data_IF_084701272864
#
_entry.id   IF_084701272864
#
_cell.length_a   1.000
_cell.length_b   1.000
_cell.length_c   1.000
_cell.angle_alpha   90.00
_cell.angle_beta   90.00
_cell.angle_gamma   90.00
#
_symmetry.space_group_name_H-M   'P 1'
#
loop_
_entity.id
_entity.type
_entity.pdbx_description
1 polymer ?
#
# COMPACT_ATOMS: atom_id res chain seq x y z
N UNK A 1 -2.77 -6.17 8.51
CA UNK A 1 -4.15 -6.16 8.96
C UNK A 1 -5.43 -5.05 8.58
N UNK A 2 -6.66 -5.51 8.53
CA UNK A 2 -7.90 -5.14 8.30
C UNK A 2 -8.08 -4.16 9.14
N UNK A 3 -8.20 -2.73 8.72
CA UNK A 3 -8.28 -1.10 9.37
C UNK A 3 -9.64 -0.77 8.58
N UNK A 4 -10.72 -0.27 9.81
CA UNK A 4 -12.13 -0.14 9.41
C UNK A 4 -11.98 1.28 9.07
N UNK A 5 -12.51 1.62 8.16
CA UNK A 5 -12.59 3.08 7.30
C UNK A 5 -14.10 3.55 7.55
N UNK A 6 -14.69 3.01 8.07
CA UNK A 6 -15.82 3.70 8.14
C UNK A 6 -17.39 2.77 6.86
N UNK A 7 -18.56 2.79 7.28
CA UNK A 7 -19.40 2.32 6.52
C UNK A 7 -19.49 0.52 6.01
N UNK A 8 -18.67 0.08 6.90
CA UNK A 8 -18.49 -1.35 6.60
C UNK A 8 -17.51 -1.78 5.06
N UNK A 9 -16.55 -0.65 4.94
CA UNK A 9 -15.51 -0.67 4.49
C UNK A 9 -14.57 -1.07 5.36
N UNK A 10 -13.49 -1.59 4.76
CA UNK A 10 -12.20 -1.87 5.49
C UNK A 10 -10.80 -2.19 4.45
N UNK A 11 -10.09 -1.47 5.02
CA UNK A 11 -8.87 -1.16 4.43
C UNK A 11 -7.92 -1.99 4.67
N UNK A 12 -7.08 -2.65 3.87
CA UNK A 12 -5.84 -3.06 3.50
C UNK A 12 -4.72 -2.64 4.28
N UNK A 13 -4.27 -2.68 5.66
CA UNK A 13 -3.19 -2.06 5.91
C UNK A 13 -1.71 -3.43 6.02
N UNK A 14 -0.56 -3.13 5.04
CA UNK A 14 0.53 -3.98 5.12
C UNK A 14 1.71 -3.28 5.10
N UNK A 15 2.54 -3.92 6.11
CA UNK A 15 4.28 -3.15 5.88
C UNK A 15 4.92 -4.00 4.43
N UNK A 16 5.43 -3.15 3.84
CA UNK A 16 6.22 -3.85 3.04
C UNK A 16 7.97 -3.22 3.56
N UNK A 17 8.61 -4.34 3.25
CA UNK A 17 10.50 -3.39 3.65
C UNK A 17 10.83 -3.76 2.47
N UNK A 18 11.74 -2.94 1.79
CA UNK A 18 12.17 -3.08 0.66
C UNK A 18 13.57 -2.11 0.53
N UNK A 19 14.61 -2.39 -0.17
CA UNK A 19 15.89 -2.11 -0.31
C UNK A 19 16.18 -1.16 -1.47
N UNK A 20 16.39 0.05 -0.69
CA UNK A 20 16.29 1.35 -1.38
C UNK A 20 16.85 1.37 -2.92
N UNK A 21 18.15 0.68 -2.66
CA UNK A 21 19.01 0.31 -4.03
C UNK A 21 18.36 -0.83 -5.21
N UNK A 22 17.36 -0.94 -5.12
CA UNK A 22 16.93 -2.64 -5.85
C UNK A 22 15.26 -1.74 -5.77
N UNK A 23 14.18 -1.41 -5.24
CA UNK A 23 13.08 -0.89 -5.70
C UNK A 23 12.89 0.92 -5.29
N UNK A 24 12.05 1.40 -6.25
CA UNK A 24 11.68 2.86 -5.96
C UNK A 24 10.14 2.41 -4.91
N UNK A 25 9.79 3.15 -4.50
CA UNK A 25 8.34 3.81 -4.09
C UNK A 25 7.52 3.90 -5.43
N UNK A 26 8.11 4.17 -6.88
CA UNK A 26 7.30 4.27 -7.48
C UNK A 26 6.58 3.35 -8.22
N UNK A 27 7.44 2.31 -8.27
CA UNK A 27 7.29 0.72 -8.94
C UNK A 27 6.45 0.13 -8.42
N UNK A 28 6.19 0.30 -6.32
CA UNK A 28 5.05 -0.50 -5.77
C UNK A 28 4.33 0.81 -6.19
N UNK A 29 3.79 1.95 -5.94
CA UNK A 29 2.94 2.76 -6.36
C UNK A 29 2.00 2.03 -7.68
N UNK A 30 2.74 1.50 -8.81
CA UNK A 30 2.07 1.37 -9.79
C UNK A 30 1.74 -0.26 -10.00
N UNK A 31 2.52 -1.25 -9.66
CA UNK A 31 2.63 -2.79 -9.08
C UNK A 31 0.73 -3.10 -8.42
N UNK A 32 0.45 -2.06 -7.41
CA UNK A 32 -0.98 -2.03 -6.71
C UNK A 32 -1.43 -1.66 -7.13
N UNK A 33 -1.47 -0.27 -7.95
CA UNK A 33 -2.52 0.71 -8.52
C UNK A 33 -3.18 -0.12 -10.22
N UNK A 34 -2.02 -1.33 -10.68
CA UNK A 34 -1.99 -2.24 -11.53
C UNK A 34 -3.70 -2.65 -11.56
N UNK A 35 -3.84 -3.51 -10.44
CA UNK A 35 -5.44 -4.02 -10.00
C UNK A 35 -6.29 -3.16 -9.59
N UNK A 36 -6.88 -2.72 -10.67
CA UNK A 36 -7.91 -2.00 -10.66
C UNK A 36 -9.36 -2.35 -10.03
N UNK A 37 -9.91 -3.83 -10.30
CA UNK A 37 -10.86 -4.72 -9.75
C UNK A 37 -10.55 -4.55 -8.01
N UNK A 38 -9.58 -4.32 -7.77
CA UNK A 38 -9.53 -4.92 -6.65
C UNK A 38 -9.11 -3.59 -5.32
N UNK A 39 -8.30 -2.67 -6.08
CA UNK A 39 -7.47 -1.27 -5.42
C UNK A 39 -8.36 -0.20 -5.81
N UNK A 40 -9.20 0.45 -5.01
CA UNK A 40 -9.88 1.88 -5.20
C UNK A 40 -8.76 2.80 -5.42
N UNK A 41 -7.43 3.16 -4.38
CA UNK A 41 -6.69 3.88 -4.03
C UNK A 41 -5.46 2.70 -3.21
N UNK A 42 -4.24 3.59 -3.58
CA UNK A 42 -3.02 3.34 -2.89
C UNK A 42 -2.24 4.65 -2.09
N UNK A 43 -2.43 4.75 -0.59
CA UNK A 43 -1.72 5.37 0.07
C UNK A 43 -0.28 4.95 0.91
N UNK A 44 0.42 5.58 1.53
CA UNK A 44 1.46 5.63 2.24
C UNK A 44 0.68 6.17 3.83
N UNK A 45 0.49 4.69 4.67
CA UNK A 45 0.12 4.55 5.69
C UNK A 45 1.14 5.63 6.88
N UNK A 46 2.97 4.91 6.72
CA UNK A 46 3.38 5.37 7.68
C UNK A 46 5.06 5.12 6.63
N UNK A 47 5.79 5.65 6.80
CA UNK A 47 7.63 5.22 6.08
C UNK A 47 8.28 5.54 7.49
N UNK A 48 9.03 4.47 7.90
CA UNK A 48 9.96 4.36 8.84
C UNK A 48 11.20 3.72 8.13
N UNK A 49 12.35 3.92 8.17
CA UNK A 49 13.58 3.84 8.28
C UNK A 49 13.87 2.48 9.20
N UNK A 50 14.74 1.75 8.61
CA UNK A 50 14.96 0.80 9.38
C UNK A 50 16.78 0.83 9.45
#
# INVERSE_FOLDING_TARGET
KLVPVGYGINKLQICCVVEDDKISTDFLEEEITKFEDHVQSMDIAAFNKI
#
